data_IF_961494813047
#
_entry.id   IF_961494813047
#
_cell.length_a   1.000
_cell.length_b   1.000
_cell.length_c   1.000
_cell.angle_alpha   90.00
_cell.angle_beta   90.00
_cell.angle_gamma   90.00
#
_symmetry.space_group_name_H-M   'P 1'
#
loop_
_entity.id
_entity.type
_entity.pdbx_description
1 polymer ?
#
# COMPACT_ATOMS: atom_id res chain seq x y z
N UNK A 1 58.19 -12.69 -30.04
CA UNK A 1 57.03 -13.70 -28.84
C UNK A 1 57.09 -12.97 -27.33
N UNK A 2 56.28 -11.87 -26.62
CA UNK A 2 56.65 -11.12 -25.98
C UNK A 2 55.37 -10.31 -25.46
N UNK A 3 54.80 -11.64 -23.86
CA UNK A 3 53.21 -11.10 -23.52
C UNK A 3 53.28 -10.21 -23.40
N UNK A 4 51.95 -9.13 -23.77
CA UNK A 4 51.01 -7.90 -23.20
C UNK A 4 50.52 -8.82 -22.20
N UNK A 5 50.12 -8.32 -20.83
CA UNK A 5 49.49 -8.07 -19.81
C UNK A 5 47.87 -7.82 -20.08
N UNK A 6 46.82 -8.64 -19.75
CA UNK A 6 45.42 -8.32 -19.97
C UNK A 6 45.49 -7.33 -18.46
N UNK A 7 44.90 -6.70 -18.64
CA UNK A 7 44.85 -5.37 -17.98
C UNK A 7 42.97 -6.01 -17.69
N UNK A 8 42.73 -6.51 -16.52
CA UNK A 8 41.32 -6.89 -16.10
C UNK A 8 40.91 -5.24 -15.24
N UNK A 9 39.87 -5.08 -15.69
CA UNK A 9 39.16 -4.10 -14.96
C UNK A 9 38.03 -4.73 -14.27
N UNK A 10 38.17 -4.19 -12.84
CA UNK A 10 37.25 -4.95 -11.82
C UNK A 10 36.34 -3.55 -11.76
N UNK A 11 35.43 -4.19 -12.60
CA UNK A 11 34.15 -3.13 -12.49
C UNK A 11 33.19 -3.26 -10.86
N UNK A 12 33.70 -1.90 -10.06
CA UNK A 12 32.87 -2.32 -8.91
C UNK A 12 31.50 -2.07 -8.91
N UNK A 13 30.66 -2.29 -8.84
CA UNK A 13 29.36 -1.78 -8.84
C UNK A 13 29.12 -1.58 -7.53
N UNK A 14 28.65 0.25 -7.93
CA UNK A 14 28.79 0.47 -7.02
C UNK A 14 26.92 0.19 -6.34
N UNK A 15 26.69 -0.40 -5.59
CA UNK A 15 25.27 -0.34 -4.78
C UNK A 15 25.27 1.33 -4.12
N UNK A 16 24.10 1.80 -5.17
CA UNK A 16 23.59 3.37 -4.94
C UNK A 16 23.31 2.67 -3.64
N UNK A 17 22.93 3.19 -2.39
CA UNK A 17 22.25 2.92 -1.07
C UNK A 17 20.58 3.17 -1.78
N UNK A 18 19.60 2.33 -2.13
CA UNK A 18 18.11 2.26 -2.32
C UNK A 18 17.65 3.81 -1.65
N UNK A 19 16.72 4.49 -1.47
CA UNK A 19 16.24 5.79 -0.82
C UNK A 19 15.41 4.56 -0.55
N UNK A 20 14.81 4.69 1.00
CA UNK A 20 14.00 3.86 1.65
C UNK A 20 12.76 4.78 0.63
N UNK A 21 12.08 3.43 0.62
CA UNK A 21 10.96 3.92 -0.41
C UNK A 21 9.73 3.65 0.79
N UNK A 22 8.50 5.11 0.95
CA UNK A 22 7.19 4.88 2.16
C UNK A 22 6.78 3.48 1.95
N UNK A 23 6.04 2.72 3.02
CA UNK A 23 5.62 1.27 2.54
C UNK A 23 4.25 1.90 2.35
N UNK A 24 3.71 1.06 1.21
CA UNK A 24 1.98 1.14 0.98
C UNK A 24 1.69 0.48 1.63
N UNK A 25 0.43 0.75 1.86
CA UNK A 25 -0.83 0.56 2.76
C UNK A 25 -1.34 -0.29 1.68
N UNK A 26 -1.38 -1.91 2.20
CA UNK A 26 -2.25 -2.54 1.30
C UNK A 26 -3.51 -3.13 1.67
N UNK A 27 -4.68 -2.72 1.50
CA UNK A 27 -6.31 -2.90 1.87
C UNK A 27 -5.93 -4.96 1.42
N UNK A 28 -6.58 -5.39 2.43
CA UNK A 28 -7.09 -6.83 2.29
C UNK A 28 -8.55 -6.91 1.74
N UNK A 29 -8.37 -8.04 0.62
CA UNK A 29 -9.46 -8.52 -0.23
C UNK A 29 -10.03 -9.60 0.87
N UNK A 30 -11.40 -9.37 1.91
CA UNK A 30 -11.42 -10.31 2.85
C UNK A 30 -12.04 -11.71 1.88
N UNK A 31 -12.99 -11.13 0.52
CA UNK A 31 -13.42 -12.60 -0.01
C UNK A 31 -12.59 -13.24 -0.88
N UNK A 32 -11.09 -12.92 -0.89
CA UNK A 32 -9.96 -14.16 -1.44
C UNK A 32 -9.73 -14.14 -0.55
N UNK A 33 -9.37 -13.42 0.59
CA UNK A 33 -8.12 -13.64 1.96
C UNK A 33 -8.78 -14.53 2.98
N UNK A 34 -9.80 -15.60 2.37
CA UNK A 34 -10.07 -16.70 2.92
C UNK A 34 -8.40 -18.33 3.47
N UNK A 35 -8.81 -18.47 4.92
CA UNK A 35 -8.53 -19.32 5.57
C UNK A 35 -9.04 -20.61 5.97
N UNK A 36 -8.22 -21.20 6.32
CA UNK A 36 -8.16 -22.55 7.77
C UNK A 36 -7.77 -22.38 8.33
N UNK A 37 -8.14 -22.95 9.57
CA UNK A 37 -7.23 -22.95 10.68
C UNK A 37 -7.41 -24.53 11.61
N UNK A 38 -6.17 -25.46 12.00
CA UNK A 38 -6.08 -26.70 12.79
C UNK A 38 -5.40 -26.71 13.99
N UNK A 39 -5.45 -27.17 14.86
CA UNK A 39 -4.52 -27.85 16.07
C UNK A 39 -4.42 -28.93 16.64
N UNK A 40 -3.42 -29.16 17.25
CA UNK A 40 -3.07 -30.28 18.07
C UNK A 40 -2.72 -30.22 19.85
N UNK A 41 -3.67 -30.83 20.10
CA UNK A 41 -3.23 -31.03 21.35
C UNK A 41 -2.51 -32.20 22.40
N UNK A 42 -1.88 -32.32 23.46
CA UNK A 42 -1.42 -33.50 24.24
C UNK A 42 -2.88 -34.53 23.99
N UNK A 43 -4.07 -33.77 23.83
CA UNK A 43 -5.42 -34.97 24.67
C UNK A 43 -6.06 -35.24 23.21
N UNK A 44 -5.27 -34.46 22.04
CA UNK A 44 -6.03 -34.94 20.25
C UNK A 44 -5.70 -33.95 19.65
N UNK A 45 -6.59 -34.06 18.52
CA UNK A 45 -6.56 -32.74 17.36
C UNK A 45 -7.61 -32.26 17.90
N UNK A 46 -7.28 -30.60 17.53
CA UNK A 46 -8.63 -29.79 17.43
C UNK A 46 -9.75 -29.48 16.09
N UNK A 47 -10.94 -29.86 15.76
CA UNK A 47 -11.52 -29.85 14.82
C UNK A 47 -12.51 -28.20 15.36
N UNK A 48 -12.66 -27.94 13.76
CA UNK A 48 -13.72 -26.42 13.79
C UNK A 48 -15.20 -26.63 14.41
N UNK A 49 -15.89 -25.85 15.30
CA UNK A 49 -16.71 -26.02 15.94
C UNK A 49 -17.72 -24.35 15.92
N UNK A 50 -18.55 -24.06 14.89
CA UNK A 50 -19.19 -25.41 13.75
C UNK A 50 -18.15 -25.51 12.79
N UNK A 51 -17.26 -24.61 12.14
CA UNK A 51 -16.24 -24.49 11.32
C UNK A 51 -14.92 -24.40 11.58
N UNK A 52 -13.96 -24.29 10.63
CA UNK A 52 -12.53 -24.24 10.84
C UNK A 52 -12.19 -23.06 9.32
N UNK A 53 -13.15 -22.35 9.09
CA UNK A 53 -12.81 -21.39 8.24
C UNK A 53 -13.08 -20.32 8.72
N UNK A 54 -12.00 -18.89 8.62
CA UNK A 54 -12.13 -17.62 8.69
C UNK A 54 -11.76 -16.81 7.59
N UNK A 55 -11.78 -15.32 7.60
CA UNK A 55 -11.45 -14.91 6.14
C UNK A 55 -10.34 -13.69 7.28
N UNK A 56 -9.59 -13.32 6.69
CA UNK A 56 -8.67 -12.03 7.20
C UNK A 56 -9.43 -10.77 6.39
N UNK A 57 -9.44 -9.33 7.54
CA UNK A 57 -9.99 -8.14 6.63
C UNK A 57 -8.25 -7.17 7.32
N UNK A 58 -8.68 -6.16 6.79
CA UNK A 58 -7.84 -5.04 7.44
C UNK A 58 -6.55 -4.94 6.61
N UNK A 59 -5.74 -4.85 6.54
CA UNK A 59 -4.43 -3.67 5.75
C UNK A 59 -2.93 -4.58 6.37
N UNK A 60 -1.94 -4.50 5.29
CA UNK A 60 -0.53 -4.77 5.40
C UNK A 60 0.15 -4.05 4.70
N UNK A 61 1.19 -3.60 5.50
CA UNK A 61 2.38 -2.78 4.79
C UNK A 61 3.37 -3.45 3.83
N UNK A 62 3.45 -2.95 2.94
CA UNK A 62 4.66 -3.17 1.40
C UNK A 62 5.34 -2.18 1.23
N UNK A 63 6.38 -2.22 1.66
CA UNK A 63 7.08 -1.53 1.09
C UNK A 63 7.89 -2.17 -0.53
N UNK A 64 7.75 -1.69 -1.95
CA UNK A 64 8.03 -1.79 -2.99
C UNK A 64 9.53 -1.11 -3.34
N UNK A 65 10.07 -2.22 -4.13
CA UNK A 65 11.79 -1.22 -4.67
C UNK A 65 11.48 -1.96 -6.25
N UNK A 66 12.02 -1.07 -6.60
CA UNK A 66 11.81 -0.57 -8.08
C UNK A 66 12.73 0.68 -8.98
N UNK A 67 12.99 0.25 -10.16
CA UNK A 67 13.47 1.29 -11.19
C UNK A 67 12.44 1.98 -11.78
N UNK A 68 12.83 2.66 -13.13
CA UNK A 68 11.51 3.40 -13.99
C UNK A 68 10.62 2.22 -14.59
N UNK A 69 10.25 1.63 -14.29
CA UNK A 69 9.22 0.40 -15.30
C UNK A 69 9.01 -0.68 -15.01
N UNK A 70 9.74 -0.97 -13.68
CA UNK A 70 9.40 -2.54 -12.98
C UNK A 70 9.70 -2.69 -11.70
N UNK A 71 8.37 -3.07 -10.78
CA UNK A 71 8.67 -3.49 -9.65
C UNK A 71 9.89 -5.32 -9.53
N UNK A 72 10.86 -4.68 -8.72
CA UNK A 72 12.32 -5.42 -8.43
C UNK A 72 12.41 -6.17 -7.17
N UNK A 73 11.48 -5.36 -6.33
CA UNK A 73 11.54 -6.36 -4.85
C UNK A 73 11.03 -5.60 -3.93
N UNK A 74 10.41 -6.60 -2.50
CA UNK A 74 9.45 -5.77 -2.02
C UNK A 74 9.80 -6.17 -0.20
N UNK A 75 8.94 -5.87 0.56
CA UNK A 75 9.40 -6.26 1.64
C UNK A 75 7.86 -5.52 2.86
N UNK A 76 7.20 -6.89 3.46
CA UNK A 76 6.65 -6.54 4.68
C UNK A 76 7.02 -5.90 5.88
N UNK A 77 6.31 -4.62 5.22
CA UNK A 77 7.14 -3.67 6.75
C UNK A 77 5.86 -4.08 7.97
N UNK A 78 6.22 -3.35 9.27
CA UNK A 78 5.53 -3.18 10.52
C UNK A 78 4.32 -1.99 10.12
N UNK A 79 3.07 -2.18 11.04
CA UNK A 79 2.49 -1.31 11.50
C UNK A 79 0.98 -1.81 10.58
N UNK A 80 1.15 -2.75 9.50
CA UNK A 80 -0.32 -3.46 9.36
C UNK A 80 -1.04 -4.34 10.34
N UNK A 81 -2.39 -3.72 10.00
CA UNK A 81 -3.42 -4.84 11.00
C UNK A 81 -4.10 -6.10 10.28
N UNK A 82 -3.58 -7.37 10.42
CA UNK A 82 -4.90 -8.02 9.64
C UNK A 82 -5.74 -8.72 10.76
N UNK A 83 -6.97 -8.37 10.64
CA UNK A 83 -8.34 -8.76 11.61
C UNK A 83 -9.01 -10.38 11.00
N UNK A 84 -8.70 -10.67 11.79
CA UNK A 84 -9.21 -12.23 11.50
C UNK A 84 -10.49 -12.07 11.81
N UNK A 85 -11.38 -12.54 11.33
CA UNK A 85 -13.07 -12.74 11.07
C UNK A 85 -13.57 -13.93 10.68
N UNK A 86 -14.37 -14.88 11.16
CA UNK A 86 -15.29 -14.47 12.17
C UNK A 86 -13.87 -15.11 13.87
N UNK A 87 -14.71 -14.97 14.73
CA UNK A 87 -13.37 -15.30 16.05
C UNK A 87 -13.23 -16.87 15.68
N UNK A 88 -12.28 -17.76 16.05
CA UNK A 88 -11.41 -19.17 16.01
C UNK A 88 -12.28 -19.53 16.85
N UNK A 89 -13.36 -20.47 16.65
CA UNK A 89 -14.25 -21.47 17.99
C UNK A 89 -13.68 -23.07 16.88
N UNK A 90 -13.21 -23.88 18.08
CA UNK A 90 -12.97 -25.19 17.60
C UNK A 90 -13.29 -26.22 19.04
N UNK A 91 -13.51 -27.43 18.95
CA UNK A 91 -13.47 -28.44 20.46
C UNK A 91 -12.44 -29.51 20.11
N UNK A 92 -11.86 -30.02 21.13
CA UNK A 92 -11.37 -31.48 21.04
C UNK A 92 -12.03 -32.85 20.98
N UNK A 93 -12.71 -33.43 20.01
CA UNK A 93 -13.70 -34.43 20.48
C UNK A 93 -13.39 -35.29 21.41
N UNK A 94 -14.80 -36.13 22.01
CA UNK A 94 -14.25 -37.17 22.62
C UNK A 94 -14.05 -38.52 21.57
N UNK A 95 -13.88 -39.64 22.26
CA UNK A 95 -13.37 -40.77 21.70
C UNK A 95 -14.91 -41.40 21.34
N UNK A 96 -15.53 -40.92 22.29
CA UNK A 96 -17.25 -41.33 22.06
C UNK A 96 -17.97 -40.30 21.26
N UNK A 97 -18.56 -39.99 20.20
CA UNK A 97 -19.63 -39.00 19.88
C UNK A 97 -20.21 -38.60 20.18
N UNK A 98 -21.09 -39.66 21.26
CA UNK A 98 -22.10 -38.87 22.29
C UNK A 98 -21.77 -38.23 23.07
N UNK A 99 -20.60 -38.47 23.46
CA UNK A 99 -20.21 -38.05 24.74
C UNK A 99 -19.61 -35.96 24.63
N UNK A 100 -19.74 -35.72 25.86
CA UNK A 100 -19.83 -33.74 24.74
C UNK A 100 -18.14 -34.11 24.80
N UNK A 101 -17.45 -33.02 24.02
CA UNK A 101 -16.12 -32.68 24.05
C UNK A 101 -14.91 -32.43 25.21
N UNK A 102 -14.44 -33.21 24.90
CA UNK A 102 -13.08 -32.52 26.08
C UNK A 102 -13.07 -31.56 26.50
N UNK A 103 -12.47 -30.32 24.86
CA UNK A 103 -12.65 -29.13 25.56
C UNK A 103 -12.95 -28.36 25.08
N UNK A 104 -13.91 -26.63 25.01
CA UNK A 104 -14.00 -26.39 23.69
C UNK A 104 -12.38 -25.08 23.81
N UNK A 105 -12.39 -24.55 22.73
CA UNK A 105 -10.94 -23.67 22.15
C UNK A 105 -11.67 -22.63 21.18
N UNK A 106 -11.58 -21.44 22.12
CA UNK A 106 -12.01 -19.96 21.74
C UNK A 106 -11.15 -19.05 21.35
N UNK A 107 -10.65 -18.67 20.46
CA UNK A 107 -9.64 -17.27 20.31
C UNK A 107 -10.59 -16.29 19.63
N UNK A 108 -10.51 -14.96 20.35
CA UNK A 108 -11.39 -13.93 20.32
C UNK A 108 -10.95 -12.92 19.92
N UNK A 109 -10.94 -11.35 19.13
CA UNK A 109 -10.50 -10.60 19.00
C UNK A 109 -9.01 -10.58 18.23
N UNK A 110 -9.31 -12.01 17.58
CA UNK A 110 -7.38 -11.93 16.96
C UNK A 110 -7.08 -10.97 16.02
N UNK A 111 -5.61 -10.32 15.68
CA UNK A 111 -5.39 -9.43 14.93
C UNK A 111 -4.00 -9.95 14.67
N UNK A 112 -3.54 -9.90 13.18
CA UNK A 112 -2.16 -10.41 12.61
C UNK A 112 -1.44 -9.42 12.00
N UNK A 113 0.16 -9.39 12.40
CA UNK A 113 0.69 -8.55 11.33
C UNK A 113 1.93 -9.86 10.96
N UNK A 114 2.08 -9.04 9.00
CA UNK A 114 3.06 -9.97 8.37
C UNK A 114 4.12 -8.87 8.21
N UNK A 115 5.17 -9.72 8.63
CA UNK A 115 6.83 -9.35 8.40
C UNK A 115 7.51 -10.27 7.30
N UNK A 116 8.56 -9.75 6.32
CA UNK A 116 9.50 -10.03 6.08
C UNK A 116 10.96 -9.72 6.05
N UNK A 117 12.03 -10.81 5.68
CA UNK A 117 13.25 -9.53 4.99
C UNK A 117 12.48 -9.25 3.55
N UNK A 118 13.71 -8.23 3.35
CA UNK A 118 13.31 -7.70 1.52
C UNK A 118 13.28 -9.15 0.79
N UNK A 119 12.95 -8.85 -0.33
CA UNK A 119 12.87 -9.93 -1.17
C UNK A 119 13.00 -9.62 -2.81
N UNK A 120 13.27 -9.84 -3.72
CA UNK A 120 13.38 -9.74 -5.51
C UNK A 120 11.75 -10.02 -5.88
N UNK A 121 11.86 -9.75 -6.76
CA UNK A 121 10.55 -9.95 -7.35
C UNK A 121 11.19 -10.04 -9.07
N UNK A 122 10.57 -11.40 -9.33
CA UNK A 122 10.83 -11.29 -11.16
C UNK A 122 10.03 -10.71 -11.88
N UNK A 123 10.43 -10.81 -13.45
CA UNK A 123 9.66 -9.36 -14.46
C UNK A 123 8.50 -10.39 -14.55
N UNK A 124 8.10 -11.63 -14.18
CA UNK A 124 6.69 -12.41 -14.32
C UNK A 124 5.83 -11.60 -12.94
N UNK A 125 6.24 -11.04 -11.68
CA UNK A 125 6.06 -10.63 -11.05
C UNK A 125 5.71 -11.52 -9.83
N UNK A 126 6.66 -12.74 -9.37
CA UNK A 126 6.64 -13.60 -8.65
C UNK A 126 7.95 -13.55 -7.94
N UNK A 127 7.85 -13.80 -6.30
CA UNK A 127 8.75 -13.62 -5.49
C UNK A 127 8.53 -14.76 -4.51
N UNK A 128 9.66 -15.04 -3.87
CA UNK A 128 9.91 -15.88 -2.64
C UNK A 128 10.64 -14.96 -1.75
N UNK A 129 10.22 -15.50 -0.49
CA UNK A 129 10.72 -15.15 0.70
C UNK A 129 10.46 -16.15 2.20
N UNK A 130 10.91 -15.09 3.04
CA UNK A 130 9.92 -16.11 4.47
C UNK A 130 9.20 -14.81 5.45
N UNK A 131 8.14 -15.68 5.60
CA UNK A 131 7.21 -14.80 6.16
C UNK A 131 7.11 -15.21 8.08
N UNK A 132 7.40 -13.86 8.94
CA UNK A 132 7.05 -13.92 10.13
C UNK A 132 5.80 -13.68 10.48
N UNK A 133 4.46 -14.50 10.85
CA UNK A 133 3.22 -13.84 11.91
C UNK A 133 3.18 -14.02 13.16
N UNK A 134 2.92 -12.64 13.65
CA UNK A 134 3.04 -12.22 14.96
C UNK A 134 1.35 -11.48 15.36
N UNK A 135 0.81 -12.52 16.28
CA UNK A 135 -0.65 -11.98 16.60
C UNK A 135 -0.18 -11.15 17.66
N UNK A 136 -0.84 -9.50 17.05
CA UNK A 136 -1.12 -8.36 18.08
C UNK A 136 -2.13 -8.41 19.00
N UNK A 137 -2.75 -9.00 18.59
CA UNK A 137 -4.14 -9.21 19.69
C UNK A 137 -4.67 -10.47 20.09
N UNK A 138 -5.44 -10.77 20.53
CA UNK A 138 -5.82 -12.14 20.91
C UNK A 138 -6.73 -12.57 22.34
N UNK A 139 -7.54 -13.27 22.33
CA UNK A 139 -7.78 -13.83 23.93
C UNK A 139 -8.03 -15.74 23.48
N UNK A 140 -7.13 -16.32 23.51
CA UNK A 140 -7.23 -18.00 23.51
C UNK A 140 -8.27 -18.46 25.19
N UNK A 141 -9.31 -18.67 24.87
CA UNK A 141 -10.06 -19.39 26.30
C UNK A 141 -10.21 -20.70 25.63
N UNK A 142 -9.99 -21.45 27.19
CA UNK A 142 -9.83 -23.19 27.11
C UNK A 142 -10.98 -23.61 27.74
N UNK A 143 -11.96 -23.68 27.95
CA UNK A 143 -13.48 -24.45 28.71
C UNK A 143 -13.07 -26.13 28.55
N UNK A 144 -12.57 -26.48 29.74
CA UNK A 144 -12.34 -28.16 29.44
C UNK A 144 -13.89 -28.84 30.15
N UNK A 145 -14.34 -30.10 29.74
CA UNK A 145 -14.93 -30.85 29.92
C UNK A 145 -15.17 -31.07 31.71
N UNK A 146 -13.96 -31.09 32.73
CA UNK A 146 -13.72 -30.94 34.06
C UNK A 146 -12.91 -30.05 33.75
N UNK A 147 -13.21 -29.01 35.47
CA UNK A 147 -11.86 -28.59 35.99
C UNK A 147 -12.70 -26.98 35.57
N UNK A 148 -11.44 -25.92 35.45
CA UNK A 148 -11.83 -24.14 35.47
C UNK A 148 -11.47 -23.81 33.72
N UNK A 149 -12.36 -22.70 33.30
CA UNK A 149 -11.80 -22.02 32.16
C UNK A 149 -10.24 -21.77 32.48
N UNK A 150 -10.05 -21.74 31.19
CA UNK A 150 -8.00 -20.75 31.53
C UNK A 150 -8.62 -19.99 30.27
N UNK A 151 -7.77 -18.87 30.37
CA UNK A 151 -7.50 -17.53 29.33
C UNK A 151 -6.37 -17.39 29.60
N UNK A 152 -5.55 -17.18 28.16
CA UNK A 152 -4.26 -16.67 27.70
C UNK A 152 -4.67 -15.54 26.61
N UNK A 153 -3.63 -14.62 26.94
CA UNK A 153 -3.77 -13.36 26.45
C UNK A 153 -2.38 -14.09 24.87
N UNK A 154 -2.91 -13.87 24.08
CA UNK A 154 -2.22 -14.01 22.61
C UNK A 154 -1.02 -13.01 22.43
N UNK A 155 -1.11 -11.56 22.84
CA UNK A 155 -0.03 -10.48 22.15
C UNK A 155 1.24 -11.00 22.42
N UNK A 156 1.84 -10.33 21.47
CA UNK A 156 3.33 -10.69 20.83
C UNK A 156 4.01 -12.18 20.57
N UNK A 157 2.94 -12.97 20.60
CA UNK A 157 2.92 -14.23 20.02
C UNK A 157 3.22 -14.34 18.64
N UNK A 158 4.42 -15.03 17.87
CA UNK A 158 5.17 -15.17 16.33
C UNK A 158 5.22 -16.70 16.20
N UNK A 159 4.57 -16.71 15.34
CA UNK A 159 5.16 -18.04 14.19
C UNK A 159 6.47 -18.06 13.85
N UNK A 160 6.92 -18.93 14.04
CA UNK A 160 8.39 -19.41 13.47
C UNK A 160 8.25 -18.98 11.92
N UNK A 161 9.60 -18.35 11.09
CA UNK A 161 9.64 -17.78 10.22
C UNK A 161 9.10 -19.19 9.08
N UNK A 162 8.18 -19.19 8.11
CA UNK A 162 7.48 -20.24 7.29
C UNK A 162 7.59 -19.40 5.80
N UNK A 163 7.84 -20.81 4.86
CA UNK A 163 8.36 -19.84 3.65
C UNK A 163 7.18 -19.30 2.63
N UNK A 164 7.33 -18.30 1.77
CA UNK A 164 6.15 -17.42 1.16
C UNK A 164 6.56 -17.23 0.23
N UNK A 165 5.55 -17.62 -0.76
CA UNK A 165 5.60 -17.49 -2.81
C UNK A 165 4.30 -16.70 -2.84
N UNK A 166 4.62 -16.01 -3.93
CA UNK A 166 3.20 -15.54 -4.68
C UNK A 166 3.71 -14.95 -5.66
N UNK A 167 3.05 -13.74 -5.79
CA UNK A 167 2.79 -12.88 -7.16
C UNK A 167 2.32 -11.10 -6.72
N UNK A 168 3.18 -10.54 -6.75
CA UNK A 168 2.92 -9.04 -7.14
C UNK A 168 2.67 -8.60 -8.68
N UNK A 169 1.61 -7.60 -9.05
CA UNK A 169 1.47 -6.81 -10.27
C UNK A 169 1.02 -5.71 -10.13
N UNK A 170 1.39 -4.53 -11.04
CA UNK A 170 1.01 -3.40 -11.31
C UNK A 170 0.28 -3.53 -12.49
N UNK A 171 -1.51 -2.94 -12.33
CA UNK A 171 -1.50 -2.07 -13.55
C UNK A 171 -2.34 -1.12 -12.84
N UNK A 172 -2.79 0.58 -14.49
CA UNK A 172 -3.07 1.38 -13.97
C UNK A 172 -4.25 1.41 -13.45
N UNK A 173 -4.73 0.54 -12.33
CA UNK A 173 -5.70 0.99 -10.77
C UNK A 173 -5.03 0.19 -9.99
N UNK A 174 -3.73 0.16 -9.83
CA UNK A 174 -2.99 -0.52 -8.39
C UNK A 174 -2.08 -1.27 -8.63
N UNK A 175 -1.45 -1.75 -7.29
CA UNK A 175 -0.52 -2.86 -7.01
C UNK A 175 -1.57 -3.94 -6.44
N UNK A 176 -1.66 -4.93 -6.80
CA UNK A 176 -1.93 -6.35 -6.45
C UNK A 176 -1.28 -7.71 -6.14
N UNK A 177 -1.41 -8.22 -4.96
CA UNK A 177 -0.55 -8.95 -4.36
C UNK A 177 -1.24 -9.95 -4.04
N UNK A 178 -1.11 -11.55 -3.85
CA UNK A 178 -1.58 -12.66 -3.64
C UNK A 178 -0.15 -13.47 -3.50
N UNK A 179 -0.46 -14.13 -2.06
CA UNK A 179 0.24 -14.93 -1.44
C UNK A 179 -0.26 -15.78 -0.49
N UNK A 180 0.02 -17.44 -0.94
CA UNK A 180 -0.54 -18.21 0.09
C UNK A 180 0.24 -17.77 0.96
N UNK A 181 -0.07 -18.46 2.38
CA UNK A 181 0.54 -18.34 4.05
C UNK A 181 0.00 -19.42 4.51
N UNK A 182 1.09 -19.95 5.44
CA UNK A 182 1.08 -20.51 6.27
C UNK A 182 1.74 -20.36 7.54
N UNK A 183 0.86 -20.17 8.94
CA UNK A 183 1.61 -19.55 9.64
C UNK A 183 1.44 -20.96 11.05
N UNK A 184 2.27 -21.27 11.73
CA UNK A 184 2.10 -22.09 12.28
C UNK A 184 2.57 -21.67 14.01
N UNK A 185 1.76 -21.89 15.43
CA UNK A 185 2.33 -20.93 16.08
C UNK A 185 1.86 -22.57 17.35
N UNK A 186 3.18 -22.10 18.33
CA UNK A 186 3.36 -23.33 19.37
C UNK A 186 3.21 -22.69 20.81
N UNK A 187 2.42 -23.12 21.43
CA UNK A 187 2.02 -23.09 22.32
C UNK A 187 2.64 -24.09 23.47
N UNK A 188 2.93 -23.85 24.75
CA UNK A 188 3.40 -24.56 25.90
C UNK A 188 2.96 -24.26 27.25
N UNK A 189 1.84 -24.48 28.35
CA UNK A 189 1.48 -24.20 29.26
C UNK A 189 2.73 -24.60 30.20
N UNK A 190 2.91 -23.08 31.06
CA UNK A 190 4.51 -23.69 32.12
C UNK A 190 3.61 -24.44 33.36
N UNK A 191 1.83 -24.74 33.34
CA UNK A 191 2.02 -25.04 34.94
C UNK A 191 1.54 -26.83 34.29
N UNK A 192 1.29 -26.80 33.37
CA UNK A 192 0.67 -28.58 33.02
C UNK A 192 2.26 -29.18 31.99
N UNK A 193 2.94 -27.96 31.74
CA UNK A 193 3.26 -28.79 29.98
C UNK A 193 3.00 -29.00 29.28
N UNK A 194 1.80 -29.02 29.33
CA UNK A 194 1.30 -29.13 27.85
C UNK A 194 1.32 -28.41 26.64
N UNK A 195 1.77 -28.81 25.53
CA UNK A 195 1.74 -28.37 24.65
C UNK A 195 0.85 -28.80 23.45
N UNK A 196 0.21 -27.04 22.37
CA UNK A 196 -0.73 -26.94 21.07
C UNK A 196 0.08 -26.44 20.62
N UNK A 197 -0.59 -26.64 19.11
CA UNK A 197 -0.12 -25.99 18.02
C UNK A 197 -1.60 -25.60 17.34
N UNK A 198 -1.13 -24.13 16.76
CA UNK A 198 -2.44 -23.62 15.95
C UNK A 198 -1.91 -23.63 14.73
N UNK A 199 -2.31 -24.14 13.31
CA UNK A 199 -1.42 -23.72 11.99
C UNK A 199 -3.13 -23.11 11.67
N UNK A 200 -2.46 -21.80 10.64
CA UNK A 200 -3.42 -20.94 9.87
C UNK A 200 -2.87 -21.56 8.38
N UNK A 201 -3.80 -21.72 7.63
CA UNK A 201 -3.56 -21.73 5.99
C UNK A 201 -4.61 -21.19 5.03
N UNK A 202 -4.46 -20.39 4.38
CA UNK A 202 -4.71 -19.49 3.69
C UNK A 202 -4.24 -18.42 2.26
N UNK A 203 -4.83 -17.70 1.73
CA UNK A 203 -4.10 -16.89 0.65
C UNK A 203 -3.96 -15.56 1.51
N UNK A 204 -3.35 -14.89 1.26
CA UNK A 204 -3.41 -13.26 1.61
C UNK A 204 -2.82 -12.62 0.40
N UNK A 205 -4.20 -11.86 -0.31
CA UNK A 205 -4.65 -11.05 -1.03
C UNK A 205 -4.88 -9.71 -0.73
N UNK A 206 -4.17 -8.83 -1.00
CA UNK A 206 -4.69 -7.39 -1.19
C UNK A 206 -4.11 -6.15 -2.13
N UNK A 207 -4.63 -5.10 -2.27
CA UNK A 207 -4.15 -4.56 -3.48
C UNK A 207 -4.28 -2.90 -2.61
N UNK A 208 -3.51 -2.46 -3.37
CA UNK A 208 -2.98 -1.20 -3.05
C UNK A 208 -3.22 -0.13 -4.46
N UNK A 209 -5.10 0.46 -4.35
CA UNK A 209 -5.66 1.19 -5.25
C UNK A 209 -4.74 2.29 -5.08
N UNK A 210 -4.69 2.45 -6.41
CA UNK A 210 -3.91 4.04 -7.26
C UNK A 210 -4.92 5.44 -6.37
N UNK A 211 -4.57 5.94 -5.30
CA UNK A 211 -5.84 7.07 -5.22
C UNK A 211 -6.12 7.84 -6.04
N UNK A 212 -7.29 8.26 -5.76
CA UNK A 212 -8.43 9.33 -6.50
C UNK A 212 -7.66 10.44 -5.88
N UNK A 213 -7.38 11.32 -6.92
CA UNK A 213 -6.97 12.90 -7.21
C UNK A 213 -8.02 13.52 -6.03
N UNK A 214 -7.68 14.93 -5.37
CA UNK A 214 -8.95 15.37 -4.86
C UNK A 214 -8.64 17.34 -5.12
N UNK A 215 -9.17 17.68 -4.95
CA UNK A 215 -9.13 19.27 -5.59
C UNK A 215 -9.25 19.98 -3.91
N UNK A 216 -8.46 20.93 -3.47
CA UNK A 216 -8.20 21.89 -1.98
C UNK A 216 -7.79 23.31 -2.87
N UNK A 217 -7.89 23.83 -1.52
CA UNK A 217 -7.55 25.36 -1.55
C UNK A 217 -8.92 25.82 -2.44
N UNK A 218 -8.77 27.03 -2.26
CA UNK A 218 -9.91 28.00 -3.21
C UNK A 218 -9.42 28.70 -4.60
N UNK A 219 -9.99 28.80 -5.31
CA UNK A 219 -9.87 30.02 -6.81
C UNK A 219 -10.62 30.70 -6.49
N UNK A 220 -10.55 31.51 -7.24
CA UNK A 220 -10.75 32.93 -7.03
C UNK A 220 -11.40 32.99 -8.69
N UNK A 221 -12.77 33.69 -8.89
CA UNK A 221 -13.52 33.98 -10.29
C UNK A 221 -12.53 34.81 -11.28
N UNK A 222 -12.24 34.25 -12.15
CA UNK A 222 -11.67 34.93 -13.51
C UNK A 222 -12.27 35.68 -14.06
N UNK A 223 -12.10 36.77 -15.48
CA UNK A 223 -12.79 37.16 -16.10
C UNK A 223 -13.75 36.71 -17.26
N UNK A 224 -13.74 34.92 -16.62
CA UNK A 224 -15.16 34.57 -17.50
C UNK A 224 -16.38 34.46 -16.72
N UNK A 225 -15.89 34.97 -14.84
CA UNK A 225 -16.71 35.33 -14.15
C UNK A 225 -17.01 34.01 -13.03
N UNK A 226 -16.19 32.60 -13.68
CA UNK A 226 -15.97 31.32 -12.83
C UNK A 226 -14.34 31.49 -12.32
N UNK A 227 -14.04 30.23 -11.45
CA UNK A 227 -13.13 30.07 -11.04
C UNK A 227 -12.65 29.17 -12.01
N UNK A 228 -11.49 28.85 -12.14
CA UNK A 228 -10.25 27.73 -13.18
C UNK A 228 -10.56 26.19 -12.02
N UNK A 229 -11.17 25.65 -12.69
CA UNK A 229 -11.42 24.21 -12.39
C UNK A 229 -10.42 22.93 -12.79
N UNK A 230 -9.13 22.64 -11.87
CA UNK A 230 -8.67 22.04 -12.22
C UNK A 230 -8.79 20.37 -11.95
N UNK A 231 -8.87 19.39 -12.79
CA UNK A 231 -9.03 17.93 -12.56
C UNK A 231 -7.94 16.91 -13.34
N UNK A 232 -7.87 15.71 -13.09
CA UNK A 232 -7.17 14.62 -14.02
C UNK A 232 -8.08 13.71 -14.19
N UNK A 233 -7.49 12.92 -15.30
CA UNK A 233 -7.80 11.84 -16.18
C UNK A 233 -6.40 11.01 -16.19
N UNK A 234 -6.89 9.86 -16.62
CA UNK A 234 -5.61 8.35 -16.43
C UNK A 234 -5.43 7.75 -15.23
N UNK A 235 -3.96 7.47 -14.88
CA UNK A 235 -3.55 7.04 -13.82
C UNK A 235 -3.11 7.93 -13.16
N UNK A 236 -3.09 7.48 -11.41
CA UNK A 236 -1.51 8.11 -10.66
C UNK A 236 -0.38 7.16 -11.15
N UNK A 237 -0.52 6.07 -11.48
CA UNK A 237 0.89 5.35 -11.55
C UNK A 237 1.89 5.65 -12.18
N UNK A 238 3.32 5.37 -11.19
CA UNK A 238 4.34 5.92 -12.02
C UNK A 238 4.45 4.83 -13.24
N UNK A 239 4.40 3.89 -13.30
CA UNK A 239 4.91 2.70 -14.12
C UNK A 239 4.06 2.84 -15.19
N UNK A 240 2.48 3.45 -15.30
CA UNK A 240 1.62 3.74 -15.96
C UNK A 240 2.31 4.89 -17.04
N UNK A 241 2.66 5.72 -16.52
CA UNK A 241 3.29 6.82 -17.03
C UNK A 241 2.23 7.71 -17.91
N UNK A 242 0.93 7.61 -17.28
CA UNK A 242 -0.70 8.10 -18.18
C UNK A 242 -1.24 8.96 -17.26
N UNK A 243 -1.25 9.59 -16.37
CA UNK A 243 -1.58 10.90 -15.88
C UNK A 243 -1.62 12.12 -16.80
N UNK A 244 -2.89 12.22 -16.44
CA UNK A 244 -3.36 13.89 -17.67
C UNK A 244 -3.74 14.58 -16.57
N UNK A 245 -3.32 16.15 -16.76
CA UNK A 245 -3.88 17.28 -16.17
C UNK A 245 -4.50 18.09 -16.95
N UNK A 246 -5.82 18.55 -16.12
CA UNK A 246 -6.62 19.11 -17.58
C UNK A 246 -6.99 20.48 -16.31
N UNK A 247 -7.50 21.30 -17.11
CA UNK A 247 -8.33 22.66 -16.29
C UNK A 247 -8.95 23.71 -17.64
N UNK A 248 -10.42 23.59 -16.65
CA UNK A 248 -11.84 24.10 -17.36
C UNK A 248 -12.12 25.33 -16.91
N UNK A 249 -12.62 26.23 -17.25
CA UNK A 249 -13.14 27.29 -16.89
C UNK A 249 -12.17 28.73 -16.80
N UNK A 250 -11.06 28.41 -18.48
CA UNK A 250 -10.27 29.36 -18.09
C UNK A 250 -10.70 30.80 -19.04
N UNK A 251 -9.90 32.02 -19.22
CA UNK A 251 -10.14 33.13 -19.89
C UNK A 251 -9.82 32.54 -21.33
N UNK A 252 -10.88 33.37 -22.17
CA UNK A 252 -10.77 32.45 -23.52
C UNK A 252 -9.14 33.15 -24.16
N UNK A 253 -8.86 32.29 -25.08
CA UNK A 253 -7.40 33.00 -25.92
C UNK A 253 -6.15 33.45 -25.08
N UNK A 254 -5.97 32.69 -23.75
CA UNK A 254 -4.82 32.68 -22.61
C UNK A 254 -4.17 31.85 -22.77
N UNK A 255 -2.93 32.36 -22.74
CA UNK A 255 -1.92 31.11 -22.52
C UNK A 255 -1.83 30.99 -20.71
N UNK A 256 -1.55 29.39 -20.48
CA UNK A 256 -1.25 29.25 -19.09
C UNK A 256 0.08 28.32 -19.20
N UNK A 257 0.14 27.38 -17.66
CA UNK A 257 0.90 26.37 -17.64
C UNK A 257 0.33 25.90 -16.54
N UNK A 258 1.04 24.18 -15.90
CA UNK A 258 0.65 23.72 -14.90
C UNK A 258 2.09 24.34 -13.78
N UNK A 259 1.54 24.04 -12.57
CA UNK A 259 2.68 23.96 -11.67
C UNK A 259 2.35 23.15 -10.53
N UNK A 260 3.78 22.59 -10.00
CA UNK A 260 3.59 21.39 -9.19
C UNK A 260 4.65 21.83 -8.05
N UNK A 261 4.27 21.52 -6.35
CA UNK A 261 5.53 21.51 -5.43
C UNK A 261 4.75 20.12 -4.72
N UNK A 262 6.14 20.40 -3.49
CA UNK A 262 5.69 18.95 -2.56
C UNK A 262 5.08 19.17 -1.55
N UNK A 263 4.20 20.31 -1.46
CA UNK A 263 3.78 20.52 -0.43
C UNK A 263 2.30 21.44 -1.09
N UNK A 264 0.99 21.83 0.21
CA UNK A 264 0.26 22.49 -0.07
C UNK A 264 0.26 24.03 0.35
N UNK A 265 -0.35 24.95 0.09
CA UNK A 265 -0.03 26.42 0.46
C UNK A 265 -1.30 27.20 0.89
N UNK A 266 -1.14 28.17 0.82
CA UNK A 266 -2.52 29.17 0.47
C UNK A 266 -1.78 30.72 0.53
N UNK A 267 -1.50 31.47 -0.58
CA UNK A 267 -1.04 32.91 -0.76
C UNK A 267 -1.82 33.62 -1.53
N UNK A 268 -2.63 34.14 -0.71
CA UNK A 268 -3.70 35.51 -1.62
C UNK A 268 -2.91 36.16 -2.85
N UNK A 269 -3.28 36.77 -3.83
CA UNK A 269 -3.15 37.78 -4.57
C UNK A 269 -1.77 38.01 -5.01
N UNK A 270 -0.97 36.40 -5.01
CA UNK A 270 0.63 36.39 -5.26
C UNK A 270 1.39 37.12 -6.30
N UNK A 271 2.31 37.42 -6.14
CA UNK A 271 3.10 38.17 -7.02
C UNK A 271 2.62 39.34 -7.94
N UNK A 272 1.26 39.69 -7.49
CA UNK A 272 -0.13 40.59 -8.26
C UNK A 272 -0.48 39.93 -8.95
N UNK A 273 -1.13 38.45 -8.86
CA UNK A 273 -2.07 37.83 -9.49
C UNK A 273 -3.18 37.84 -8.60
N UNK A 274 -4.86 38.26 -9.81
CA UNK A 274 -6.00 38.02 -9.13
C UNK A 274 -6.47 37.04 -7.88
N UNK A 275 -5.28 35.77 -8.45
CA UNK A 275 -5.52 34.61 -8.04
C UNK A 275 -4.72 34.07 -6.61
N UNK A 276 -5.23 33.01 -6.13
CA UNK A 276 -4.05 32.49 -4.69
C UNK A 276 -3.52 31.02 -5.24
N UNK A 277 -2.21 31.01 -4.63
CA UNK A 277 -1.30 30.46 -4.93
C UNK A 277 -1.85 29.03 -3.95
N UNK A 278 -2.15 27.93 -4.17
CA UNK A 278 -2.10 26.94 -3.29
C UNK A 278 -1.17 26.11 -2.91
N UNK A 279 -0.01 26.36 -3.74
CA UNK A 279 1.70 25.68 -3.77
C UNK A 279 2.35 26.62 -2.50
N UNK A 280 3.17 25.57 -2.13
CA UNK A 280 4.19 25.82 -0.80
C UNK A 280 5.31 25.05 -1.38
N UNK A 281 7.01 25.59 -0.31
CA UNK A 281 7.78 25.13 -0.45
C UNK A 281 8.58 25.37 -1.66
N UNK A 282 9.13 24.45 -3.09
CA UNK A 282 9.73 24.50 -4.39
C UNK A 282 8.67 24.06 -5.35
N UNK A 283 7.93 25.42 -5.88
CA UNK A 283 7.42 25.38 -6.57
C UNK A 283 8.05 25.35 -8.12
N UNK A 284 7.58 24.40 -8.95
CA UNK A 284 8.00 23.88 -10.21
C UNK A 284 7.16 24.32 -11.29
N UNK A 285 7.39 24.64 -12.48
CA UNK A 285 6.55 25.14 -13.39
C UNK A 285 7.15 24.35 -14.73
N UNK A 286 6.21 23.57 -15.69
CA UNK A 286 6.36 23.29 -16.45
C UNK A 286 6.14 24.55 -17.87
N UNK A 287 7.36 25.20 -17.47
CA UNK A 287 6.76 26.41 -18.39
C UNK A 287 7.57 26.21 -19.96
N UNK A 288 7.97 24.72 -19.52
CA UNK A 288 8.24 24.55 -21.24
C UNK A 288 7.26 23.82 -22.01
N UNK A 289 5.72 23.79 -21.48
CA UNK A 289 4.49 23.18 -21.53
C UNK A 289 3.78 24.60 -21.63
N UNK A 290 3.68 25.54 -22.45
CA UNK A 290 2.86 26.16 -22.23
C UNK A 290 1.93 25.45 -23.11
N UNK A 291 0.28 25.69 -22.22
CA UNK A 291 -0.93 25.58 -23.13
C UNK A 291 -1.69 27.02 -23.29
N UNK A 292 -2.33 26.81 -24.10
CA UNK A 292 -3.56 27.54 -24.91
C UNK A 292 -4.84 27.58 -24.71
N UNK A 293 -5.56 28.13 -24.00
CA UNK A 293 -6.91 27.76 -24.03
C UNK A 293 -7.80 28.07 -24.87
N UNK A 294 -7.40 28.99 -25.84
CA UNK A 294 -8.08 28.63 -27.24
C UNK A 294 -10.14 29.55 -26.95
N UNK A 295 -10.92 28.46 -28.30
CA UNK A 295 -12.13 28.88 -27.72
C UNK A 295 -12.99 28.00 -26.70
N UNK A 296 -12.16 26.93 -26.03
CA UNK A 296 -12.44 25.87 -25.91
C UNK A 296 -12.07 25.82 -24.06
N UNK A 297 -11.57 26.85 -23.97
CA UNK A 297 -11.57 27.61 -22.57
C UNK A 297 -11.17 26.88 -21.71
N UNK A 298 -10.64 25.36 -22.09
CA UNK A 298 -9.93 24.21 -21.69
C UNK A 298 -8.56 23.64 -22.00
N UNK A 299 -7.60 23.21 -21.21
CA UNK A 299 -6.28 22.62 -21.33
C UNK A 299 -6.18 21.49 -21.13
N UNK A 300 -5.78 20.21 -21.61
CA UNK A 300 -5.05 19.31 -21.22
C UNK A 300 -3.61 18.97 -21.56
N UNK A 301 -2.76 18.13 -20.39
CA UNK A 301 -1.62 18.13 -20.63
C UNK A 301 -1.10 16.82 -19.85
N UNK A 302 -0.15 15.66 -20.57
CA UNK A 302 -0.21 14.76 -19.83
C UNK A 302 1.25 14.59 -19.07
N UNK A 303 1.74 15.02 -18.31
CA UNK A 303 3.16 15.28 -18.12
C UNK A 303 4.03 13.87 -17.91
N UNK A 304 5.33 13.75 -18.70
CA UNK A 304 6.22 12.38 -18.79
C UNK A 304 6.92 12.55 -17.29
N UNK A 305 6.44 11.75 -16.58
CA UNK A 305 6.61 11.53 -15.46
C UNK A 305 8.52 10.86 -14.63
N UNK A 306 8.95 10.64 -15.93
CA UNK A 306 10.27 10.62 -16.36
C UNK A 306 11.33 11.38 -16.59
N UNK A 307 10.47 12.46 -17.36
CA UNK A 307 11.22 13.54 -17.38
C UNK A 307 10.80 14.73 -16.93
N UNK A 308 10.86 15.02 -15.52
CA UNK A 308 10.19 15.90 -14.64
C UNK A 308 11.58 17.32 -14.59
N UNK A 309 10.96 18.76 -15.02
CA UNK A 309 11.84 19.75 -15.11
C UNK A 309 12.61 19.83 -13.79
N UNK A 310 13.88 20.59 -13.59
CA UNK A 310 14.93 20.83 -12.89
C UNK A 310 15.41 19.43 -12.20
N UNK A 311 14.96 18.12 -13.38
CA UNK A 311 15.74 17.13 -12.67
C UNK A 311 15.12 16.38 -11.57
N UNK A 312 13.50 16.76 -11.26
CA UNK A 312 12.97 15.95 -9.87
C UNK A 312 12.30 14.62 -10.43
N UNK A 313 12.35 13.49 -9.49
CA UNK A 313 12.03 12.05 -9.61
C UNK A 313 10.84 12.13 -8.54
N UNK A 314 9.63 11.75 -8.53
CA UNK A 314 8.97 11.35 -7.65
C UNK A 314 9.10 9.91 -7.60
N UNK A 315 8.80 9.65 -6.46
CA UNK A 315 8.80 8.28 -5.03
C UNK A 315 7.08 7.65 -5.37
N UNK A 316 7.47 6.64 -5.36
CA UNK A 316 5.68 5.30 -4.90
C UNK A 316 5.82 5.84 -3.57
N UNK A 317 4.22 6.24 -3.15
CA UNK A 317 3.93 6.73 -2.06
C UNK A 317 3.91 8.00 -2.09
N UNK A 318 4.66 8.68 -2.66
CA UNK A 318 4.97 10.26 -2.77
C UNK A 318 3.85 11.16 -3.49
N UNK A 319 3.33 12.09 -2.26
CA UNK A 319 2.27 12.98 -3.29
C UNK A 319 2.98 14.50 -3.38
N UNK A 320 2.27 15.04 -4.44
CA UNK A 320 2.48 15.90 -5.39
C UNK A 320 1.19 16.94 -5.35
N UNK A 321 1.30 18.57 -5.37
CA UNK A 321 0.32 19.35 -5.47
C UNK A 321 0.38 20.29 -6.64
N UNK A 322 -0.61 19.82 -7.48
CA UNK A 322 -0.96 20.84 -8.62
C UNK A 322 -1.71 21.90 -8.73
N UNK A 323 -1.54 22.59 -9.22
CA UNK A 323 -1.82 23.79 -10.17
C UNK A 323 -1.84 24.09 -11.47
N UNK A 324 -2.92 24.94 -11.79
CA UNK A 324 -3.12 25.61 -13.12
C UNK A 324 -2.57 27.05 -13.00
N UNK A 325 -1.99 28.27 -13.74
CA UNK A 325 -1.53 28.68 -13.85
C UNK A 325 -2.00 29.88 -15.02
N UNK A 326 -2.85 31.16 -15.39
CA UNK A 326 -3.23 31.63 -16.78
C UNK A 326 -3.24 32.83 -16.80
N UNK A 327 -2.94 33.65 -17.80
CA UNK A 327 -2.82 34.86 -17.87
C UNK A 327 -4.66 35.12 -17.67
N UNK A 328 -4.79 35.94 -17.42
CA UNK A 328 -6.01 36.97 -17.29
C UNK A 328 -5.96 38.17 -18.03
N UNK A 329 -7.45 39.07 -18.11
CA UNK A 329 -6.84 40.40 -17.93
C UNK A 329 -6.56 41.23 -17.28
N UNK A 330 -5.58 42.07 -17.68
CA UNK A 330 -4.75 42.94 -16.62
C UNK A 330 -3.75 42.16 -15.52
N UNK A 331 -4.15 40.97 -15.30
CA UNK A 331 -3.20 40.31 -14.73
C UNK A 331 -3.00 38.82 -14.88
N UNK A 332 -2.81 38.41 -14.11
CA UNK A 332 -3.15 36.58 -14.14
C UNK A 332 -3.79 35.48 -13.00
N UNK A 333 -4.62 34.30 -13.09
CA UNK A 333 -5.12 33.79 -12.29
C UNK A 333 -4.73 32.43 -12.45
N UNK A 334 -5.25 31.45 -11.15
CA UNK A 334 -4.77 30.24 -10.76
C UNK A 334 -6.32 29.29 -10.53
N UNK A 335 -6.48 28.49 -10.56
CA UNK A 335 -7.52 27.45 -10.62
C UNK A 335 -7.11 26.47 -9.17
N UNK A 336 -8.34 26.25 -8.47
CA UNK A 336 -7.94 25.56 -7.14
C UNK A 336 -6.73 24.67 -7.18
N UNK A 337 -6.05 23.91 -6.10
CA UNK A 337 -5.43 22.94 -6.05
C UNK A 337 -5.84 21.09 -6.14
N UNK A 338 -5.06 20.31 -6.82
CA UNK A 338 -4.73 19.04 -7.18
C UNK A 338 -3.72 18.19 -6.47
N UNK A 339 -4.50 17.72 -5.39
CA UNK A 339 -3.43 16.73 -4.63
C UNK A 339 -3.74 15.35 -5.32
N UNK A 340 -2.31 14.77 -5.89
CA UNK A 340 -1.88 13.53 -6.19
C UNK A 340 -1.40 12.77 -5.20
N UNK A 341 -1.61 11.06 -5.30
CA UNK A 341 -0.55 10.37 -4.27
C UNK A 341 -0.10 9.27 -5.45
N UNK A 342 1.35 9.45 -5.63
CA UNK A 342 1.50 8.15 -7.05
C UNK A 342 1.64 6.53 -6.47
N UNK A 343 1.66 5.69 -6.97
CA UNK A 343 1.32 4.32 -6.81
C UNK A 343 2.10 4.10 -7.83
N UNK A 344 2.71 2.48 -7.90
CA UNK A 344 3.54 1.95 -8.69
C UNK A 344 3.00 2.00 -9.96
#
# INVERSE_FOLDING_TARGET
>A
MSCLPSSVVLAAALCSPSAAQVPLDFTLDYAASQYTWAGTTSLGRIVGNPSNQFGVSGNFMLEISGGSWAIAGGEFKTGGVAIVSPDLSGKIPNTFAWLPPLAIIDITNMTLEFTTPSFSIALDGSYSTSVITTILSGTLTVTPLVGSTTSTDLTGMSAGAQPLSGTISSASGGTFMTSPQVSTFSFTDPGSGMSATMTLTGTLQGDNDCQTTSNYCSANPNTTGLPAHIFSSGSTSLYANNLTLECSNLPKNKFGYFLFAPASGFIPNFGGSSGNLCLSGKVVRFSKDVMYSGSAQAVSYSPDMTNLPSGTVWGIGETQYFQYWTRDVGTSNTSEGLTVTFCP
#
